data_IF_251201366038
#
_entry.id   IF_251201366038
#
_cell.length_a   1.000
_cell.length_b   1.000
_cell.length_c   1.000
_cell.angle_alpha   90.00
_cell.angle_beta   90.00
_cell.angle_gamma   90.00
#
_symmetry.space_group_name_H-M   'P 1'
#
loop_
_entity.id
_entity.type
_entity.pdbx_description
1 polymer ?
#
# COMPACT_ATOMS: atom_id res chain seq x y z
N UNK A 1 47.85 -57.47 13.68
CA UNK A 1 48.79 -57.17 13.24
C UNK A 1 49.04 -58.22 11.73
N UNK A 2 48.15 -57.52 11.01
CA UNK A 2 48.34 -57.63 9.46
C UNK A 2 47.39 -57.21 8.60
N UNK A 3 47.83 -56.95 7.60
CA UNK A 3 47.13 -55.75 6.31
C UNK A 3 47.32 -54.56 7.04
N UNK A 4 48.46 -53.38 6.27
CA UNK A 4 49.09 -53.53 5.26
C UNK A 4 48.30 -52.98 3.68
N UNK A 5 48.24 -52.00 3.30
CA UNK A 5 48.69 -51.45 1.88
C UNK A 5 47.80 -52.09 0.72
N UNK A 6 46.43 -51.67 0.83
CA UNK A 6 45.68 -51.60 -0.69
C UNK A 6 44.58 -51.34 -0.09
N UNK A 7 44.07 -50.25 -0.16
CA UNK A 7 42.67 -48.94 -0.64
C UNK A 7 42.69 -48.06 -0.90
N UNK A 8 43.99 -47.18 -1.00
CA UNK A 8 44.11 -46.29 -1.65
C UNK A 8 44.23 -45.72 -2.97
N UNK A 9 43.74 -46.80 -4.17
CA UNK A 9 43.44 -46.51 -5.37
C UNK A 9 41.97 -46.83 -6.02
N UNK A 10 41.39 -46.60 -6.06
CA UNK A 10 40.23 -45.98 -6.89
C UNK A 10 39.50 -44.73 -6.01
N UNK A 11 40.24 -43.43 -5.03
CA UNK A 11 39.35 -42.22 -4.63
C UNK A 11 40.23 -41.20 -5.41
N UNK A 12 41.16 -41.17 -6.22
CA UNK A 12 41.81 -40.24 -6.75
C UNK A 12 41.48 -40.37 -7.94
N UNK A 13 40.81 -41.40 -8.66
CA UNK A 13 40.22 -40.80 -10.38
C UNK A 13 38.95 -40.86 -10.20
N UNK A 14 38.15 -40.33 -9.06
CA UNK A 14 36.55 -39.79 -9.40
C UNK A 14 37.00 -38.08 -8.82
N UNK A 15 38.33 -37.69 -8.32
CA UNK A 15 38.39 -36.41 -7.85
C UNK A 15 38.68 -35.28 -9.37
N UNK A 16 39.51 -36.34 -10.00
CA UNK A 16 40.45 -35.84 -11.64
C UNK A 16 39.11 -35.46 -12.48
N UNK A 17 38.07 -36.43 -12.36
CA UNK A 17 36.72 -35.77 -13.56
C UNK A 17 35.52 -35.35 -12.63
N UNK A 18 35.92 -34.74 -11.74
CA UNK A 18 35.06 -33.51 -11.11
C UNK A 18 36.01 -32.00 -10.91
N UNK A 19 37.24 -32.36 -11.66
CA UNK A 19 37.88 -31.35 -11.65
C UNK A 19 38.28 -30.56 -12.88
N UNK A 20 37.66 -31.33 -14.00
CA UNK A 20 37.52 -31.09 -15.84
C UNK A 20 36.34 -30.39 -16.08
N UNK A 21 35.50 -30.73 -15.84
CA UNK A 21 34.31 -29.53 -16.09
C UNK A 21 33.71 -28.14 -15.13
N UNK A 22 35.47 -27.32 -15.57
CA UNK A 22 35.40 -26.17 -15.94
C UNK A 22 34.87 -25.64 -17.47
N UNK A 23 33.68 -25.16 -17.07
CA UNK A 23 33.28 -24.11 -18.58
C UNK A 23 32.91 -24.88 -19.32
N UNK A 24 32.28 -25.36 -19.89
CA UNK A 24 31.00 -24.81 -20.63
C UNK A 24 30.07 -24.11 -19.98
N UNK A 25 30.05 -22.72 -19.89
CA UNK A 25 29.04 -21.40 -19.59
C UNK A 25 28.04 -22.14 -20.98
N UNK A 26 27.12 -22.94 -20.35
CA UNK A 26 25.55 -23.35 -21.22
C UNK A 26 25.38 -21.74 -20.94
N UNK A 27 24.63 -20.67 -20.85
CA UNK A 27 24.05 -19.80 -20.93
C UNK A 27 22.47 -19.98 -21.08
N UNK A 28 22.05 -20.89 -20.36
CA UNK A 28 20.29 -21.15 -20.30
C UNK A 28 19.82 -20.35 -19.60
N UNK A 29 19.24 -19.43 -20.26
CA UNK A 29 18.30 -18.23 -20.06
C UNK A 29 17.91 -18.77 -18.61
N UNK A 30 17.87 -18.06 -17.68
CA UNK A 30 17.11 -18.52 -16.56
C UNK A 30 17.26 -16.50 -16.04
N UNK A 31 17.00 -15.80 -16.87
CA UNK A 31 16.46 -14.35 -16.93
C UNK A 31 15.10 -14.07 -15.95
N UNK A 32 15.16 -14.07 -14.70
CA UNK A 32 13.62 -14.02 -14.39
C UNK A 32 13.19 -12.86 -14.78
N UNK A 33 13.13 -11.74 -15.10
CA UNK A 33 12.37 -10.63 -15.92
C UNK A 33 12.03 -11.26 -17.27
N UNK A 34 12.45 -12.17 -18.00
CA UNK A 34 12.13 -12.39 -19.17
C UNK A 34 10.80 -13.26 -18.60
N UNK A 35 10.57 -14.24 -17.90
CA UNK A 35 10.14 -15.09 -17.33
C UNK A 35 8.77 -14.64 -16.73
N UNK A 36 8.64 -13.66 -16.00
CA UNK A 36 7.82 -13.00 -15.06
C UNK A 36 6.92 -12.25 -16.62
N UNK A 37 7.43 -11.38 -17.65
CA UNK A 37 7.23 -11.05 -18.88
C UNK A 37 6.22 -12.40 -19.49
N UNK A 38 7.34 -13.40 -19.60
CA UNK A 38 6.11 -14.51 -20.44
C UNK A 38 4.96 -14.57 -20.29
N UNK A 39 5.26 -15.03 -18.59
CA UNK A 39 3.88 -15.56 -17.89
C UNK A 39 2.96 -14.28 -17.65
N UNK A 40 3.35 -12.96 -17.73
CA UNK A 40 1.92 -12.29 -17.78
C UNK A 40 1.41 -12.10 -19.36
N UNK A 41 2.41 -12.14 -20.58
CA UNK A 41 2.05 -12.62 -21.96
C UNK A 41 0.53 -13.88 -22.27
N UNK A 42 1.10 -14.89 -21.16
CA UNK A 42 0.71 -15.80 -21.31
C UNK A 42 -0.55 -15.66 -20.87
N UNK A 43 -1.03 -15.03 -19.81
CA UNK A 43 -2.46 -14.94 -18.87
C UNK A 43 -3.07 -14.13 -19.68
N UNK A 44 -2.95 -13.30 -21.14
CA UNK A 44 -3.21 -12.20 -21.87
C UNK A 44 -4.35 -13.01 -22.69
N UNK A 45 -5.79 -12.81 -23.27
CA UNK A 45 -6.52 -13.65 -23.77
C UNK A 45 -7.24 -12.95 -25.22
N UNK A 46 -6.81 -12.12 -24.93
CA UNK A 46 -6.89 -10.82 -25.94
C UNK A 46 -6.19 -9.45 -26.14
N UNK A 47 -5.57 -9.23 -27.36
CA UNK A 47 -4.80 -8.17 -27.74
C UNK A 47 -5.18 -7.67 -28.60
N UNK A 48 -5.81 -6.54 -28.70
CA UNK A 48 -7.00 -6.11 -30.34
C UNK A 48 -5.78 -5.10 -30.59
N UNK A 49 -5.56 -4.52 -29.80
CA UNK A 49 -3.94 -3.48 -30.26
C UNK A 49 -2.74 -3.92 -30.89
N UNK A 50 -2.41 -5.13 -30.49
CA UNK A 50 -0.92 -5.67 -30.71
C UNK A 50 0.16 -5.27 -29.60
N UNK A 51 -0.38 -4.85 -28.48
CA UNK A 51 0.70 -4.44 -27.56
C UNK A 51 1.45 -5.35 -26.96
N UNK A 52 1.12 -6.56 -26.96
CA UNK A 52 2.24 -7.63 -27.13
C UNK A 52 3.16 -8.58 -28.13
N UNK A 53 2.66 -8.06 -29.42
CA UNK A 53 2.92 -8.57 -30.44
C UNK A 53 4.61 -8.66 -30.84
N UNK A 54 5.41 -7.27 -30.23
CA UNK A 54 6.66 -7.98 -30.44
C UNK A 54 7.41 -8.60 -28.80
N UNK A 55 6.68 -8.73 -28.18
CA UNK A 55 7.14 -9.85 -26.89
C UNK A 55 7.14 -11.58 -27.72
N UNK A 56 8.54 -11.57 -28.14
CA UNK A 56 8.75 -12.58 -28.93
C UNK A 56 9.68 -13.29 -28.08
N UNK A 57 8.90 -14.38 -27.39
CA UNK A 57 9.84 -15.54 -26.15
C UNK A 57 10.86 -16.56 -26.49
N UNK A 58 11.14 -16.18 -28.03
CA UNK A 58 12.11 -17.16 -28.28
C UNK A 58 13.37 -16.89 -27.27
N UNK A 59 13.88 -17.70 -26.52
CA UNK A 59 14.75 -17.18 -25.85
C UNK A 59 16.13 -18.48 -26.37
N UNK A 60 15.64 -19.26 -27.70
CA UNK A 60 16.27 -20.07 -28.54
C UNK A 60 16.91 -19.45 -29.68
N UNK A 61 16.33 -17.98 -29.78
CA UNK A 61 16.39 -17.89 -31.18
C UNK A 61 17.67 -16.19 -30.74
N UNK A 62 18.98 -16.37 -30.76
CA UNK A 62 19.93 -15.42 -30.45
C UNK A 62 20.05 -14.18 -31.19
N UNK A 63 18.85 -14.22 -32.13
CA UNK A 63 18.70 -12.81 -33.19
C UNK A 63 17.56 -12.05 -32.51
N UNK A 64 16.57 -12.91 -31.76
CA UNK A 64 15.34 -12.30 -30.96
C UNK A 64 16.27 -10.97 -30.06
N UNK A 65 14.88 -9.92 -30.51
CA UNK A 65 15.31 -8.30 -29.65
C UNK A 65 15.32 -8.82 -28.27
N UNK A 66 16.13 -8.38 -27.43
CA UNK A 66 16.32 -8.15 -26.08
C UNK A 66 14.89 -7.54 -25.41
N UNK A 67 14.30 -8.52 -24.26
CA UNK A 67 13.07 -7.61 -23.98
C UNK A 67 12.94 -6.42 -23.84
N UNK A 68 13.82 -5.73 -23.26
CA UNK A 68 14.18 -4.44 -23.41
C UNK A 68 13.56 -3.50 -24.73
N UNK A 69 13.22 -4.24 -25.81
CA UNK A 69 13.14 -3.84 -27.24
C UNK A 69 11.78 -4.12 -27.21
N UNK A 70 11.22 -4.48 -26.01
CA UNK A 70 9.17 -4.63 -26.29
C UNK A 70 8.58 -4.14 -25.93
N UNK A 71 7.05 -3.73 -26.81
CA UNK A 71 6.60 -2.31 -26.39
C UNK A 71 6.35 -2.40 -24.83
N UNK A 72 6.15 -1.10 -24.40
CA UNK A 72 5.90 -1.01 -23.20
C UNK A 72 6.85 -1.41 -21.81
N UNK A 73 7.87 -2.16 -22.58
CA UNK A 73 9.17 -2.74 -21.48
C UNK A 73 10.46 -1.05 -21.27
N UNK A 74 10.69 -1.10 -20.19
CA UNK A 74 11.55 0.21 -20.13
C UNK A 74 12.95 -0.80 -19.03
N UNK A 75 14.04 -0.68 -19.46
CA UNK A 75 14.86 -1.00 -18.54
C UNK A 75 16.31 -0.09 -17.84
N UNK A 76 16.82 -0.79 -16.93
CA UNK A 76 17.40 0.45 -16.23
C UNK A 76 18.78 1.19 -17.04
N UNK A 77 19.63 0.03 -17.99
CA UNK A 77 20.97 0.76 -18.78
C UNK A 77 21.18 -0.37 -19.90
N UNK A 78 21.87 -0.23 -21.23
CA UNK A 78 22.29 -0.88 -22.18
C UNK A 78 23.09 -1.86 -22.37
N UNK A 79 23.90 -2.25 -21.07
CA UNK A 79 25.26 -3.04 -21.42
C UNK A 79 24.42 -4.54 -20.12
N UNK A 80 24.78 -5.61 -20.39
CA UNK A 80 24.47 -7.08 -19.64
C UNK A 80 24.40 -7.23 -18.20
N UNK A 81 22.81 -7.94 -18.26
CA UNK A 81 22.23 -7.23 -16.69
C UNK A 81 21.20 -6.16 -16.31
N UNK A 82 20.84 -6.47 -17.79
CA UNK A 82 19.43 -4.90 -18.19
C UNK A 82 18.36 -5.48 -16.92
N UNK A 83 17.49 -5.25 -16.42
CA UNK A 83 16.79 -5.17 -15.29
C UNK A 83 14.93 -4.20 -15.85
N UNK A 84 13.92 -5.09 -15.95
CA UNK A 84 12.87 -3.91 -15.86
C UNK A 84 12.60 -2.96 -14.77
N UNK A 85 12.40 -1.95 -15.17
CA UNK A 85 12.43 -0.36 -14.44
C UNK A 85 10.79 -0.06 -14.45
N UNK A 86 10.58 -0.36 -15.83
CA UNK A 86 9.17 -0.08 -16.01
C UNK A 86 7.84 -0.64 -17.21
N UNK A 87 6.86 -1.07 -17.01
CA UNK A 87 6.36 -2.12 -17.19
C UNK A 87 4.91 -0.63 -17.68
N UNK A 88 4.92 -0.10 -19.08
CA UNK A 88 3.75 0.88 -19.47
C UNK A 88 3.03 0.41 -20.50
N UNK A 89 1.87 -0.13 -20.31
CA UNK A 89 0.58 -1.19 -21.13
C UNK A 89 -0.55 -0.09 -21.25
N UNK A 90 -0.54 1.28 -21.33
CA UNK A 90 -1.65 1.89 -21.06
C UNK A 90 -2.42 2.13 -22.64
N UNK A 91 -4.24 1.75 -22.34
CA UNK A 91 -4.83 1.97 -23.53
C UNK A 91 -4.55 0.92 -24.23
N UNK A 92 -4.42 -0.41 -24.37
CA UNK A 92 -4.35 -1.17 -25.66
C UNK A 92 -5.76 -1.92 -25.69
N UNK A 93 -6.46 -2.15 -24.75
CA UNK A 93 -7.83 -3.04 -24.86
C UNK A 93 -7.29 -4.14 -24.12
N UNK A 94 -6.51 -4.42 -23.23
CA UNK A 94 -5.78 -6.05 -23.29
C UNK A 94 -6.56 -6.54 -22.22
N UNK A 95 -7.53 -7.99 -22.76
CA UNK A 95 -7.82 -8.58 -21.90
C UNK A 95 -7.21 -9.87 -21.18
N UNK A 96 -7.82 -10.33 -20.34
CA UNK A 96 -6.72 -11.47 -19.28
C UNK A 96 -6.75 -11.35 -17.74
N UNK A 97 -6.00 -12.01 -17.24
CA UNK A 97 -5.22 -11.63 -15.47
C UNK A 97 -4.22 -10.96 -15.29
N UNK A 98 -3.79 -10.27 -14.22
CA UNK A 98 -2.71 -9.88 -14.51
C UNK A 98 -1.99 -10.61 -13.45
N UNK A 99 -0.47 -11.14 -13.97
CA UNK A 99 0.17 -12.32 -13.76
C UNK A 99 0.82 -12.13 -12.13
N UNK A 100 1.13 -12.73 -11.35
CA UNK A 100 1.34 -12.59 -10.13
C UNK A 100 2.98 -12.96 -9.89
N UNK A 101 3.83 -13.35 -11.16
CA UNK A 101 4.76 -13.55 -11.21
C UNK A 101 5.23 -12.22 -12.15
N UNK A 102 5.04 -10.95 -12.37
CA UNK A 102 5.29 -9.49 -12.14
C UNK A 102 5.91 -8.93 -10.96
N UNK A 103 5.38 -9.77 -9.64
CA UNK A 103 6.30 -9.28 -8.22
C UNK A 103 7.55 -9.76 -8.48
N UNK A 104 8.27 -11.18 -9.25
CA UNK A 104 9.45 -11.47 -9.28
C UNK A 104 10.34 -10.16 -10.59
N UNK A 105 9.60 -9.60 -10.73
CA UNK A 105 10.59 -8.13 -11.37
C UNK A 105 10.88 -6.84 -10.50
N UNK A 106 12.06 -7.62 -9.86
CA UNK A 106 12.62 -6.86 -8.18
C UNK A 106 13.27 -5.46 -8.76
N UNK A 107 13.47 -4.67 -10.05
CA UNK A 107 13.52 -3.53 -9.87
C UNK A 107 12.70 -2.88 -10.60
N UNK A 108 11.24 -3.30 -10.48
CA UNK A 108 10.20 -2.28 -11.13
C UNK A 108 9.74 -1.13 -10.69
N UNK A 109 9.83 0.12 -10.82
CA UNK A 109 9.50 0.91 -10.32
C UNK A 109 8.41 1.41 -10.81
N UNK A 110 7.80 1.99 -11.92
CA UNK A 110 6.47 1.88 -12.33
C UNK A 110 5.86 1.05 -13.16
N UNK A 111 4.73 0.77 -12.94
CA UNK A 111 3.63 -0.45 -13.50
C UNK A 111 2.50 0.29 -13.78
N UNK A 112 2.27 0.54 -15.19
CA UNK A 112 1.44 1.18 -15.88
C UNK A 112 0.53 0.45 -16.42
N UNK A 113 -0.66 -0.18 -16.18
CA UNK A 113 -1.86 -1.21 -16.82
C UNK A 113 -3.55 -0.48 -17.16
N UNK A 114 -2.99 1.04 -17.00
CA UNK A 114 -4.53 1.40 -16.64
C UNK A 114 -4.80 1.04 -18.44
N UNK A 115 -6.73 1.69 -18.28
CA UNK A 115 -7.40 1.37 -19.59
C UNK A 115 -7.33 0.39 -19.99
N UNK A 116 -7.30 -0.46 -19.68
CA UNK A 116 -7.46 -2.44 -20.37
C UNK A 116 -8.63 -2.97 -19.87
N UNK A 117 -9.06 -4.02 -20.35
CA UNK A 117 -10.09 -4.86 -19.27
C UNK A 117 -9.39 -6.30 -18.61
N UNK A 118 -8.55 -6.03 -17.88
CA UNK A 118 -7.75 -6.62 -17.12
C UNK A 118 -8.53 -6.94 -15.94
N UNK A 119 -8.05 -8.09 -15.19
CA UNK A 119 -8.73 -8.97 -14.31
C UNK A 119 -7.39 -9.55 -13.39
N UNK A 120 -7.60 -9.71 -11.93
CA UNK A 120 -6.82 -10.64 -10.97
C UNK A 120 -6.41 -9.29 -10.05
N UNK A 121 -5.23 -10.09 -9.31
CA UNK A 121 -5.11 -8.82 -8.08
C UNK A 121 -3.74 -8.02 -8.64
N UNK A 122 -3.45 -6.94 -8.28
CA UNK A 122 -1.71 -6.50 -8.13
C UNK A 122 -0.85 -7.57 -7.68
N UNK A 123 0.32 -7.64 -8.55
CA UNK A 123 1.43 -8.17 -8.26
C UNK A 123 2.19 -7.76 -6.85
N UNK A 124 1.74 -9.30 -5.93
CA UNK A 124 3.12 -8.92 -4.53
C UNK A 124 4.27 -8.50 -4.74
N UNK A 125 4.85 -7.88 -4.04
CA UNK A 125 6.44 -8.09 -3.85
C UNK A 125 7.04 -6.97 -4.26
N UNK A 126 7.14 -5.66 -5.22
CA UNK A 126 7.21 -5.18 -6.04
C UNK A 126 7.92 -3.87 -5.32
N UNK A 127 8.88 -2.87 -5.20
CA UNK A 127 9.56 -2.06 -5.05
C UNK A 127 8.95 -0.83 -5.85
N UNK A 128 7.77 -0.64 -6.09
CA UNK A 128 6.68 0.72 -6.83
C UNK A 128 6.93 1.92 -6.23
N UNK A 129 7.52 2.69 -7.33
CA UNK A 129 7.30 4.32 -6.81
C UNK A 129 6.16 4.50 -7.38
N UNK A 130 5.30 4.13 -8.75
CA UNK A 130 3.90 4.19 -9.40
C UNK A 130 3.59 3.02 -9.99
N UNK A 131 2.13 3.05 -9.48
CA UNK A 131 1.21 1.98 -9.70
C UNK A 131 0.17 2.83 -9.91
N UNK A 132 -1.05 2.14 -11.27
CA UNK A 132 -1.42 2.48 -12.01
C UNK A 132 -2.20 1.65 -12.72
N UNK A 133 -3.40 1.25 -12.40
CA UNK A 133 -4.24 -0.10 -12.85
C UNK A 133 -6.05 0.56 -13.11
N UNK A 134 -5.37 2.12 -13.65
CA UNK A 134 -7.42 2.85 -13.44
C UNK A 134 -7.92 2.24 -14.75
N UNK A 135 -9.41 2.50 -14.40
CA UNK A 135 -10.74 1.63 -15.61
C UNK A 135 -9.90 0.21 -15.90
N UNK A 136 -9.98 -0.94 -15.42
CA UNK A 136 -10.23 -1.97 -15.73
C UNK A 136 -10.91 -2.95 -15.05
N UNK A 137 -10.72 -4.32 -14.67
CA UNK A 137 -12.44 -5.15 -14.01
C UNK A 137 -11.60 -5.86 -12.94
N UNK A 138 -10.61 -5.27 -12.18
CA UNK A 138 -10.40 -5.65 -11.30
C UNK A 138 -11.34 -6.04 -9.92
N UNK A 139 -11.00 -6.77 -8.86
CA UNK A 139 -12.13 -7.66 -8.15
C UNK A 139 -11.78 -7.57 -6.66
N UNK A 140 -12.27 -8.34 -5.38
CA UNK A 140 -11.92 -8.38 -4.35
C UNK A 140 -11.39 -7.22 -3.83
N UNK A 141 -10.72 -6.90 -2.93
CA UNK A 141 -10.22 -5.99 -1.92
C UNK A 141 -9.23 -5.43 -2.08
N UNK A 142 -8.46 -4.31 -1.69
CA UNK A 142 -7.73 -3.28 -1.88
C UNK A 142 -6.74 -3.93 -0.67
N UNK A 143 -5.21 -4.65 -1.00
CA UNK A 143 -4.51 -5.89 -0.08
C UNK A 143 -4.01 -4.70 0.88
N UNK A 144 -4.01 -4.69 2.65
CA UNK A 144 -3.33 -4.28 3.42
C UNK A 144 -1.24 -4.27 2.95
N UNK A 145 -0.65 -5.65 2.03
CA UNK A 145 0.37 -5.16 2.14
C UNK A 145 0.84 -3.94 1.49
N UNK A 146 -0.34 -3.36 0.78
CA UNK A 146 0.54 -1.89 -0.49
C UNK A 146 1.06 -0.97 1.03
N UNK A 147 0.42 -0.54 1.99
CA UNK A 147 0.92 0.22 2.71
C UNK A 147 2.25 -0.23 3.12
N UNK A 148 2.79 -1.77 2.81
CA UNK A 148 4.52 -1.82 3.22
C UNK A 148 5.60 -0.92 1.91
N UNK A 149 4.34 -0.35 0.62
CA UNK A 149 5.80 0.09 -0.65
C UNK A 149 5.81 1.35 -0.36
N UNK A 150 6.70 2.24 1.09
CA UNK A 150 6.96 3.20 1.33
C UNK A 150 7.77 4.62 0.56
N UNK A 151 8.02 4.44 -0.61
CA UNK A 151 8.75 4.57 -1.69
C UNK A 151 7.26 4.79 -2.69
N UNK A 152 6.20 4.86 -2.67
CA UNK A 152 4.88 4.93 -3.72
C UNK A 152 4.84 6.50 -3.42
N UNK A 153 4.40 7.05 -4.36
CA UNK A 153 4.16 8.58 -4.46
C UNK A 153 2.86 8.52 -5.32
N UNK A 154 2.32 7.46 -6.05
CA UNK A 154 1.12 7.21 -6.67
C UNK A 154 0.18 6.05 -7.05
N UNK A 155 -0.61 5.76 -6.35
CA UNK A 155 -1.64 4.94 -6.45
C UNK A 155 -2.96 5.10 -6.93
N UNK A 156 -3.11 5.11 -8.04
CA UNK A 156 -4.23 4.88 -9.01
C UNK A 156 -5.22 3.62 -9.23
N UNK A 157 -6.06 3.46 -8.43
CA UNK A 157 -6.59 1.85 -8.92
C UNK A 157 -8.44 2.33 -8.75
N UNK A 158 -8.73 3.85 -9.13
CA UNK A 158 -10.13 4.11 -9.96
C UNK A 158 -10.91 3.19 -11.05
N UNK A 159 -12.23 3.30 -11.02
CA UNK A 159 -13.34 2.71 -12.39
C UNK A 159 -12.25 1.16 -12.42
N UNK A 160 -12.15 0.52 -11.23
CA UNK A 160 -12.54 -1.25 -11.12
C UNK A 160 -13.63 -1.24 -9.88
N UNK A 161 -13.80 -3.01 -9.96
CA UNK A 161 -15.42 -3.46 -9.16
C UNK A 161 -14.51 -3.77 -7.91
N UNK A 162 -13.33 -3.03 -6.73
CA UNK A 162 -12.74 -3.19 -5.92
C UNK A 162 -13.88 -2.72 -4.61
N UNK A 163 -14.06 -4.04 -3.65
CA UNK A 163 -15.14 -4.03 -3.12
C UNK A 163 -14.34 -4.21 -1.45
N UNK A 164 -15.01 -3.63 -0.17
CA UNK A 164 -14.56 -3.64 1.01
C UNK A 164 -13.94 -2.08 1.29
N UNK A 165 -13.79 -2.09 2.65
CA UNK A 165 -12.52 -0.70 2.67
C UNK A 165 -11.48 -0.19 2.41
N UNK A 166 -10.91 0.66 2.31
CA UNK A 166 -9.90 0.99 2.03
C UNK A 166 -9.08 0.63 2.78
N UNK A 167 -7.63 0.42 3.39
CA UNK A 167 -6.71 -1.04 4.38
C UNK A 167 -6.42 0.78 4.99
N UNK A 168 -6.29 0.47 6.46
CA UNK A 168 -5.82 1.62 7.28
C UNK A 168 -4.25 1.57 6.89
N UNK A 169 -3.64 0.36 6.72
CA UNK A 169 -2.21 -0.11 6.35
C UNK A 169 -1.96 1.38 4.91
N UNK A 170 -2.31 1.72 4.16
CA UNK A 170 -2.43 2.66 3.09
C UNK A 170 -1.61 4.22 4.17
N UNK A 171 -2.35 4.16 4.98
CA UNK A 171 -1.91 5.05 5.87
C UNK A 171 -0.42 5.36 6.23
N UNK A 172 0.26 4.16 6.19
CA UNK A 172 1.94 4.03 6.12
C UNK A 172 2.65 4.91 5.03
N UNK A 173 2.01 4.83 4.25
CA UNK A 173 2.52 5.39 2.53
C UNK A 173 2.81 6.87 2.90
N UNK A 174 3.83 7.67 3.60
CA UNK A 174 4.53 8.76 3.93
C UNK A 174 4.49 9.82 2.71
N UNK A 175 5.25 8.90 1.41
CA UNK A 175 5.70 9.70 -0.07
C UNK A 175 4.66 9.64 -0.86
N UNK A 176 3.15 9.34 -0.48
CA UNK A 176 2.13 8.96 -1.49
C UNK A 176 1.50 10.60 -1.45
N UNK A 177 1.56 11.15 -3.04
CA UNK A 177 1.52 12.26 -3.73
C UNK A 177 0.49 12.14 -4.23
N UNK A 178 -0.57 10.83 -4.63
CA UNK A 178 -1.74 10.73 -4.93
C UNK A 178 -2.39 9.25 -5.19
N UNK A 179 -3.71 9.45 -4.20
CA UNK A 179 -4.25 8.05 -4.23
C UNK A 179 -5.74 8.40 -4.68
N UNK A 180 -6.08 7.26 -5.14
CA UNK A 180 -7.53 7.42 -6.44
C UNK A 180 -8.03 5.56 -6.12
N UNK A 181 -8.67 5.12 -5.72
CA UNK A 181 -9.20 3.62 -5.49
C UNK A 181 -10.45 3.44 -5.68
N UNK A 182 -11.69 4.16 -5.49
CA UNK A 182 -13.52 4.17 -6.11
C UNK A 182 -13.44 5.53 -6.73
N UNK A 183 -14.45 5.10 -7.49
CA UNK A 183 -15.34 6.44 -8.51
C UNK A 183 -15.60 7.52 -7.37
N UNK A 184 -14.88 9.13 -7.88
CA UNK A 184 -15.13 9.69 -7.01
C UNK A 184 -14.28 10.11 -6.10
N UNK A 185 -13.53 9.29 -5.43
CA UNK A 185 -12.33 9.63 -4.25
C UNK A 185 -10.84 9.44 -4.71
N UNK A 186 -10.58 10.78 -6.42
CA UNK A 186 -9.18 11.17 -6.53
C UNK A 186 -8.87 12.19 -4.96
N UNK A 187 -7.95 12.05 -4.37
CA UNK A 187 -6.91 12.75 -4.19
C UNK A 187 -5.96 13.11 -5.19
N UNK A 188 -6.47 14.30 -5.87
CA UNK A 188 -5.31 15.67 -6.34
C UNK A 188 -4.61 15.90 -5.36
N UNK A 189 -3.52 16.63 -5.42
CA UNK A 189 -2.77 17.32 -4.10
C UNK A 189 -3.46 18.47 -3.31
N UNK A 190 -4.77 18.48 -3.60
CA UNK A 190 -5.46 19.68 -3.52
C UNK A 190 -6.95 19.15 -2.92
N UNK A 191 -6.87 18.12 -2.93
CA UNK A 191 -8.62 17.73 -2.10
C UNK A 191 -8.20 17.95 -0.16
N UNK A 192 -7.92 18.94 0.40
CA UNK A 192 -7.51 19.36 1.76
C UNK A 192 -7.84 18.07 2.85
N UNK A 193 -6.70 18.01 3.31
CA UNK A 193 -6.90 17.22 4.67
C UNK A 193 -7.93 17.12 5.45
N UNK A 194 -9.08 18.24 5.28
CA UNK A 194 -10.66 18.01 5.58
C UNK A 194 -11.12 16.56 4.83
N UNK A 195 -10.93 16.18 3.84
CA UNK A 195 -11.49 14.54 3.29
C UNK A 195 -11.35 13.69 4.34
N UNK A 196 -9.57 13.56 4.94
CA UNK A 196 -8.77 13.00 4.93
C UNK A 196 -8.97 12.70 6.70
N UNK A 197 -9.24 13.86 7.03
CA UNK A 197 -9.72 14.03 8.46
C UNK A 197 -11.43 13.58 8.87
N UNK A 198 -12.50 13.68 7.47
CA UNK A 198 -13.61 13.59 7.86
C UNK A 198 -13.75 11.79 7.20
N UNK A 199 -12.70 11.71 6.47
CA UNK A 199 -13.00 9.35 6.53
C UNK A 199 -12.20 8.97 7.55
N UNK A 200 -11.22 9.58 8.22
CA UNK A 200 -10.12 8.89 9.51
C UNK A 200 -11.12 9.89 10.88
N UNK A 201 -12.53 10.89 10.87
CA UNK A 201 -13.03 10.96 11.72
C UNK A 201 -13.98 9.76 11.63
N UNK A 202 -13.72 9.07 13.22
CA UNK A 202 -14.93 8.19 13.29
C UNK A 202 -16.23 8.47 13.21
N UNK A 203 -17.49 8.26 12.34
CA UNK A 203 -18.90 8.22 12.47
C UNK A 203 -19.47 8.49 13.93
N UNK A 204 -18.74 8.35 14.95
CA UNK A 204 -19.00 8.37 16.43
C UNK A 204 -18.54 10.01 16.91
N UNK A 205 -17.85 10.66 16.32
CA UNK A 205 -17.57 12.34 16.57
C UNK A 205 -18.75 12.95 17.29
N UNK A 206 -20.18 12.45 17.09
CA UNK A 206 -21.60 12.47 17.87
C UNK A 206 -21.63 11.56 18.94
N UNK A 207 -20.73 11.20 19.01
CA UNK A 207 -20.84 9.99 20.23
C UNK A 207 -19.32 10.49 21.29
N UNK A 208 -18.62 11.66 20.72
CA UNK A 208 -17.55 11.77 21.73
C UNK A 208 -17.99 13.42 21.96
N UNK A 209 -18.60 14.25 20.84
CA UNK A 209 -19.45 15.65 21.04
C UNK A 209 -21.11 15.29 21.32
N UNK A 210 -21.72 15.33 21.93
CA UNK A 210 -22.92 14.92 22.49
C UNK A 210 -23.35 16.51 22.17
N UNK A 211 -24.51 16.23 22.07
CA UNK A 211 -25.25 17.63 22.01
C UNK A 211 -25.43 18.56 23.37
N UNK A 212 -25.57 17.70 24.10
CA UNK A 212 -25.59 17.39 25.97
C UNK A 212 -24.30 18.76 26.72
N UNK A 213 -23.21 18.56 25.68
CA UNK A 213 -22.26 19.67 26.20
C UNK A 213 -22.23 21.40 25.71
N UNK A 214 -23.42 21.65 24.83
CA UNK A 214 -23.81 22.51 24.44
C UNK A 214 -24.94 23.39 24.96
N UNK A 215 -25.79 22.34 25.62
CA UNK A 215 -27.25 22.61 26.37
C UNK A 215 -26.81 22.91 27.93
N UNK A 216 -25.80 24.06 28.04
CA UNK A 216 -25.49 24.91 29.26
C UNK A 216 -25.94 26.52 29.73
N UNK A 217 -26.26 27.13 28.68
CA UNK A 217 -26.20 28.40 28.55
C UNK A 217 -26.55 29.16 30.40
N UNK A 218 -25.27 29.67 30.93
CA UNK A 218 -24.74 30.85 31.45
C UNK A 218 -23.43 30.82 30.77
N UNK A 219 -22.90 32.51 30.71
CA UNK A 219 -22.12 32.51 29.81
C UNK A 219 -20.75 32.29 30.32
N UNK A 220 -20.69 31.36 31.26
CA UNK A 220 -19.66 31.47 32.23
C UNK A 220 -19.17 29.82 31.48
N UNK A 221 -20.35 28.80 30.67
CA UNK A 221 -19.83 27.65 30.25
C UNK A 221 -19.79 27.50 29.40
N UNK A 222 -19.52 28.45 28.36
CA UNK A 222 -19.96 28.88 26.87
C UNK A 222 -17.47 28.53 26.89
N UNK A 223 -17.26 29.71 27.55
CA UNK A 223 -15.77 29.70 27.66
C UNK A 223 -15.28 28.45 28.05
N UNK A 224 -15.45 27.54 28.83
CA UNK A 224 -15.33 26.55 29.80
C UNK A 224 -15.18 25.48 28.77
N UNK A 225 -16.43 25.14 28.16
CA UNK A 225 -16.56 24.40 26.51
C UNK A 225 -15.61 24.56 25.18
N UNK A 226 -15.33 26.04 25.86
CA UNK A 226 -14.45 26.33 24.20
C UNK A 226 -12.90 26.34 24.57
N UNK A 227 -12.69 26.68 26.03
CA UNK A 227 -11.06 26.42 26.24
C UNK A 227 -11.35 24.59 26.88
N UNK A 228 -11.99 23.65 27.46
CA UNK A 228 -11.95 22.33 27.71
C UNK A 228 -11.85 21.55 26.37
N UNK A 229 -13.11 21.83 25.45
CA UNK A 229 -13.41 20.88 23.81
C UNK A 229 -12.95 21.79 22.55
N UNK A 230 -13.61 23.15 22.06
CA UNK A 230 -13.41 23.26 21.11
C UNK A 230 -11.55 23.60 20.89
N UNK A 231 -11.19 24.85 21.42
CA UNK A 231 -9.71 24.36 21.38
C UNK A 231 -8.69 23.77 21.45
N UNK A 232 -8.73 22.66 22.01
CA UNK A 232 -8.25 21.33 22.06
C UNK A 232 -8.73 21.01 20.42
N UNK A 233 -9.43 20.41 20.57
CA UNK A 233 -10.16 19.79 19.17
C UNK A 233 -9.30 20.74 17.82
N UNK A 234 -9.44 22.05 17.70
CA UNK A 234 -9.21 22.58 16.71
C UNK A 234 -7.55 22.61 16.62
N UNK A 235 -6.40 22.24 17.84
CA UNK A 235 -5.36 22.07 17.67
C UNK A 235 -5.37 20.62 17.33
N UNK A 236 -5.87 19.81 17.63
CA UNK A 236 -5.75 18.54 16.72
C UNK A 236 -5.83 18.48 15.52
N UNK A 237 -6.66 19.22 15.03
CA UNK A 237 -7.17 19.88 13.35
C UNK A 237 -5.83 20.35 12.43
N UNK A 238 -5.49 21.30 13.49
CA UNK A 238 -4.28 21.87 12.89
C UNK A 238 -3.05 20.80 13.19
N UNK A 239 -3.06 20.13 13.88
CA UNK A 239 -1.61 19.61 13.64
C UNK A 239 -2.18 18.32 12.99
N UNK A 240 -3.03 17.76 12.19
CA UNK A 240 -3.56 16.67 11.24
C UNK A 240 -2.59 18.16 10.13
N UNK A 241 -3.03 19.14 9.78
CA UNK A 241 -2.81 19.92 9.51
C UNK A 241 -1.73 20.55 8.95
N UNK A 242 -0.50 19.78 9.34
CA UNK A 242 1.03 20.30 9.06
C UNK A 242 1.73 20.31 7.45
N UNK A 243 1.96 21.24 6.99
CA UNK A 243 2.31 21.27 5.56
C UNK A 243 3.53 20.01 5.15
N UNK A 244 4.47 19.50 5.97
CA UNK A 244 4.99 17.87 5.95
C UNK A 244 4.74 17.21 6.78
N UNK A 245 4.88 16.28 5.96
CA UNK A 245 3.72 15.26 6.83
C UNK A 245 5.04 14.04 7.99
N UNK A 246 5.93 14.14 8.21
CA UNK A 246 6.43 13.66 9.20
C UNK A 246 6.56 14.51 10.67
N UNK A 247 5.32 15.50 10.36
CA UNK A 247 5.27 16.99 11.53
C UNK A 247 3.74 16.89 11.82
N UNK A 248 3.01 15.84 11.09
CA UNK A 248 1.43 15.32 11.76
C UNK A 248 1.18 14.34 12.59
N UNK A 249 0.80 14.75 13.01
CA UNK A 249 0.13 13.81 14.23
C UNK A 249 -0.41 12.54 14.07
N UNK A 250 -0.12 11.62 14.22
CA UNK A 250 -0.18 9.85 14.11
C UNK A 250 -1.83 9.96 14.65
N UNK A 251 -2.34 9.25 13.74
CA UNK A 251 -3.87 8.91 14.22
C UNK A 251 -4.19 8.18 15.43
N UNK A 252 -3.05 7.28 15.55
CA UNK A 252 -3.66 6.14 17.14
C UNK A 252 -3.07 7.93 17.90
N UNK A 253 -2.05 8.84 18.21
CA UNK A 253 -2.08 9.97 19.01
C UNK A 253 -3.30 10.73 18.85
N UNK A 254 -3.73 10.99 17.60
CA UNK A 254 -5.39 11.81 17.94
C UNK A 254 -6.47 11.18 18.78
N UNK A 255 -6.44 9.85 18.71
CA UNK A 255 -7.48 9.02 18.91
C UNK A 255 -7.32 9.12 20.66
N UNK A 256 -5.75 8.59 20.52
CA UNK A 256 -5.43 9.49 22.12
C UNK A 256 -5.99 10.56 23.14
N UNK A 257 -5.81 11.37 21.71
CA UNK A 257 -6.02 13.13 22.41
C UNK A 257 -7.47 13.00 22.68
N UNK A 258 -8.42 12.71 21.34
CA UNK A 258 -9.96 12.93 21.61
C UNK A 258 -10.20 12.01 22.77
N UNK A 259 -9.93 11.63 23.40
CA UNK A 259 -10.34 10.39 24.77
C UNK A 259 -9.72 11.43 25.69
N UNK A 260 -8.52 11.54 25.79
CA UNK A 260 -8.57 12.44 27.06
C UNK A 260 -9.55 13.88 27.12
N UNK A 261 -9.72 14.28 25.88
CA UNK A 261 -10.58 15.64 26.06
C UNK A 261 -12.09 15.06 27.11
N UNK A 262 -12.53 13.85 26.30
CA UNK A 262 -13.29 13.55 26.35
C UNK A 262 -13.69 12.85 27.62
N UNK A 263 -12.51 12.39 28.41
CA UNK A 263 -13.09 12.15 29.88
C UNK A 263 -12.84 13.37 30.68
N UNK A 264 -11.94 14.80 30.57
CA UNK A 264 -11.78 15.68 30.98
C UNK A 264 -13.25 16.40 31.50
N UNK A 265 -13.83 16.50 30.25
CA UNK A 265 -14.91 17.06 30.05
C UNK A 265 -16.22 16.38 31.03
N UNK A 266 -16.27 14.65 30.76
CA UNK A 266 -17.05 13.59 31.62
C UNK A 266 -16.61 14.03 33.24
N UNK A 267 -15.48 14.42 33.26
CA UNK A 267 -15.10 14.52 34.58
C UNK A 267 -15.49 16.06 35.65
N UNK A 268 -15.26 16.90 34.86
CA UNK A 268 -15.46 18.65 34.69
C UNK A 268 -17.37 19.21 35.25
N UNK A 269 -18.51 17.76 34.53
CA UNK A 269 -19.41 17.85 33.83
C UNK A 269 -20.07 17.24 35.68
N UNK A 270 -19.91 15.90 35.38
CA UNK A 270 -20.06 15.53 36.93
C UNK A 270 -19.42 16.34 38.08
N UNK A 271 -18.48 17.33 38.15
CA UNK A 271 -18.39 18.01 39.38
C UNK A 271 -19.20 19.44 39.48
N UNK A 272 -20.13 19.33 38.06
CA UNK A 272 -21.05 20.68 38.17
C UNK A 272 -22.26 20.15 38.41
N UNK A 273 -22.47 19.18 37.86
CA UNK A 273 -23.80 18.62 38.10
C UNK A 273 -24.21 17.84 39.38
N UNK A 274 -23.32 18.15 40.46
CA UNK A 274 -23.23 17.82 41.80
C UNK A 274 -24.18 16.31 42.35
N UNK A 275 -22.94 15.35 43.32
CA UNK A 275 -23.44 14.20 43.57
C UNK A 275 -24.37 15.06 45.30
N UNK A 276 -25.32 15.14 44.92
CA UNK A 276 -26.79 15.97 45.62
C UNK A 276 -26.60 14.45 46.39
N UNK A 277 -26.00 13.07 47.30
CA UNK A 277 -26.20 12.90 47.96
C UNK A 277 -26.53 12.93 49.33
N UNK A 278 -27.98 13.83 49.50
CA UNK A 278 -28.62 14.60 50.98
C UNK A 278 -27.78 13.24 52.14
N UNK A 279 -27.20 13.21 52.89
CA UNK A 279 -27.45 12.74 54.44
C UNK A 279 -28.59 13.01 54.92
N UNK A 280 -29.53 11.81 54.64
CA UNK A 280 -30.68 11.49 55.67
C UNK A 280 -29.87 11.73 57.14
N UNK A 281 -29.64 12.91 57.93
CA UNK A 281 -29.20 12.98 59.39
C UNK A 281 -30.37 12.49 60.15
N UNK A 282 -29.93 11.68 61.32
CA UNK A 282 -31.39 11.32 62.12
C UNK A 282 -31.63 12.35 63.03
N UNK A 283 -32.96 12.38 62.81
CA UNK A 283 -33.17 13.03 64.08
C UNK A 283 -34.52 12.57 64.47
N UNK A 284 -34.41 11.49 65.59
CA UNK A 284 -35.64 10.78 66.30
C UNK A 284 -35.83 12.32 67.60
N UNK A 285 -37.27 12.56 67.19
CA UNK A 285 -38.04 13.17 68.50
C UNK A 285 -39.11 12.62 68.95
N UNK A 286 -39.70 11.92 69.76
CA UNK A 286 -40.84 11.95 70.33
C UNK A 286 -41.98 11.68 69.48
#
# INVERSE_FOLDING_TARGET
MVSRFCSRLPVLLNIVVLLLSTTISDSINSNSDLNALLSFKSLITKDPMGALSSWDGDASNRSAPHFCRWNGVTCSSHQHGSHVTALRLRAFGLEGNISQSLGNLSHLQTLDLSNNNLEGDIPSSIGLTILSATENYMTGRIPDWLGNLTDLTDLNLAWNNFSGQIPQALGKLTNLARLTTQDHTSFDGATSLVKHVEMAYPYRLLEILDATMLQGSTSHSTQETMDMVIIPVVRIGLACCRTAASQRIRMDEVVKELNDIKKTWEDHFAKITGATGRAADGRALH
#
